data_IF_445882740775
#
_entry.id   IF_445882740775
#
_cell.length_a   1.000
_cell.length_b   1.000
_cell.length_c   1.000
_cell.angle_alpha   90.00
_cell.angle_beta   90.00
_cell.angle_gamma   90.00
#
_symmetry.space_group_name_H-M   'P 1'
#
loop_
_entity.id
_entity.type
_entity.pdbx_description
1 polymer ?
#
# COMPACT_ATOMS: atom_id res chain seq x y z
N UNK A 1 3.64 11.84 -2.57
CA UNK A 1 4.06 11.01 -1.45
C UNK A 1 3.74 10.07 -0.30
N UNK A 2 3.79 8.80 0.18
CA UNK A 2 3.49 8.26 1.13
C UNK A 2 4.86 7.80 1.77
N UNK A 3 4.82 7.71 2.94
CA UNK A 3 6.44 8.11 3.44
C UNK A 3 7.63 7.79 2.72
N UNK A 4 7.94 9.04 1.95
CA UNK A 4 9.18 9.26 1.02
C UNK A 4 9.11 8.32 0.01
N UNK A 5 8.33 8.00 -0.30
CA UNK A 5 7.82 7.06 -1.66
C UNK A 5 6.67 7.42 -2.35
N UNK A 6 7.06 7.26 -3.78
CA UNK A 6 5.75 7.52 -4.75
C UNK A 6 4.22 6.44 -4.54
N UNK A 7 3.15 7.32 -4.60
CA UNK A 7 2.10 6.66 -4.13
C UNK A 7 1.25 7.19 -5.02
N UNK A 8 0.84 6.28 -5.91
CA UNK A 8 -0.40 6.18 -6.78
C UNK A 8 -1.52 5.82 -5.89
N UNK A 9 -2.84 6.54 -5.53
CA UNK A 9 -3.71 6.68 -5.16
C UNK A 9 -4.58 6.14 -5.90
N UNK A 10 -5.53 4.44 -5.91
CA UNK A 10 -6.35 4.21 -6.54
C UNK A 10 -7.79 5.13 -6.11
N UNK A 11 -8.08 5.85 -7.28
CA UNK A 11 -9.04 7.32 -7.23
C UNK A 11 -10.50 6.29 -8.23
N UNK A 12 -11.48 6.81 -7.73
CA UNK A 12 -12.89 5.93 -8.46
C UNK A 12 -13.24 4.71 -6.97
N UNK A 13 -12.43 4.22 -6.49
CA UNK A 13 -12.60 2.73 -5.98
C UNK A 13 -13.30 3.20 -4.42
N UNK A 14 -14.04 2.46 -3.86
CA UNK A 14 -14.61 2.29 -2.43
C UNK A 14 -13.27 1.90 -1.61
N UNK A 15 -13.93 2.89 -0.71
CA UNK A 15 -12.19 2.38 0.38
C UNK A 15 -13.07 1.95 1.75
N UNK A 16 -12.27 1.28 2.38
CA UNK A 16 -13.02 0.98 4.00
C UNK A 16 -11.45 1.21 5.17
N UNK A 17 -11.82 1.85 5.85
CA UNK A 17 -10.83 2.32 7.52
C UNK A 17 -10.84 0.71 7.96
N UNK A 18 -9.79 0.22 8.68
CA UNK A 18 -9.55 -0.87 9.64
C UNK A 18 -9.32 -0.01 10.76
N UNK A 19 -9.99 -0.46 12.19
CA UNK A 19 -9.73 0.05 13.46
C UNK A 19 -8.19 -0.68 13.70
N UNK A 20 -7.01 0.27 13.61
CA UNK A 20 -6.17 0.09 13.68
C UNK A 20 -4.80 1.08 14.60
N UNK A 21 -5.94 1.77 15.29
CA UNK A 21 -5.73 2.71 16.31
C UNK A 21 -5.15 1.87 17.72
N UNK A 22 -4.07 1.88 17.92
CA UNK A 22 -3.32 1.47 19.38
C UNK A 22 -3.10 -0.36 19.25
N UNK A 23 -3.13 -0.72 18.07
CA UNK A 23 -2.84 -2.16 17.29
C UNK A 23 -1.37 -2.78 16.93
N UNK A 24 -0.70 -1.79 17.00
CA UNK A 24 0.84 -2.03 17.07
C UNK A 24 1.24 -0.62 17.72
N UNK A 25 2.71 -1.39 18.00
CA UNK A 25 3.75 -0.82 19.01
C UNK A 25 3.55 0.87 19.11
N UNK A 26 3.19 2.01 17.77
CA UNK A 26 2.47 2.89 17.87
C UNK A 26 1.76 3.43 16.84
N UNK A 27 1.96 4.54 16.53
CA UNK A 27 0.85 5.10 15.26
C UNK A 27 1.68 6.18 14.38
N UNK A 28 2.40 6.21 14.45
CA UNK A 28 3.56 7.09 13.79
C UNK A 28 3.57 6.60 11.69
N UNK A 29 3.45 5.29 12.26
CA UNK A 29 3.58 4.95 10.56
C UNK A 29 2.69 4.64 10.05
N UNK A 30 1.18 4.92 10.55
CA UNK A 30 -0.01 5.77 9.78
C UNK A 30 0.21 6.73 9.43
N UNK A 31 0.93 7.95 9.74
CA UNK A 31 1.30 9.52 9.68
C UNK A 31 -0.14 10.42 9.91
N UNK A 32 -0.85 10.20 11.00
CA UNK A 32 -1.29 10.81 11.75
C UNK A 32 -1.51 12.41 11.98
N UNK A 33 -0.29 12.68 11.69
CA UNK A 33 0.21 14.01 12.36
C UNK A 33 0.19 15.37 11.14
N UNK A 34 -0.45 16.34 11.42
CA UNK A 34 -0.55 17.27 10.53
C UNK A 34 0.06 17.33 9.32
N UNK A 35 -0.25 16.86 7.96
CA UNK A 35 0.45 17.11 6.51
C UNK A 35 -0.27 18.20 6.36
N UNK A 36 0.40 18.89 5.37
CA UNK A 36 0.56 20.22 4.52
C UNK A 36 -0.27 19.83 3.52
N UNK A 37 -0.36 19.12 2.83
CA UNK A 37 -1.01 18.63 1.84
C UNK A 37 -1.37 17.04 1.62
N UNK A 38 -2.45 16.91 1.10
CA UNK A 38 -3.05 15.30 0.92
C UNK A 38 -2.07 14.33 0.19
N UNK A 39 -1.17 14.92 -1.01
CA UNK A 39 0.15 14.28 -1.08
C UNK A 39 1.65 14.36 -0.53
N UNK A 40 1.91 15.02 1.18
CA UNK A 40 2.74 14.90 1.49
C UNK A 40 3.00 13.62 2.18
N UNK A 41 4.19 13.55 2.88
CA UNK A 41 4.67 12.78 3.37
C UNK A 41 4.82 13.31 5.03
N UNK A 42 4.68 12.23 6.22
CA UNK A 42 5.13 12.72 7.51
C UNK A 42 6.16 11.96 7.91
N UNK A 43 7.18 12.70 9.14
CA UNK A 43 8.38 11.71 9.70
C UNK A 43 7.54 10.53 10.16
N UNK A 44 8.47 9.38 10.22
CA UNK A 44 7.82 7.92 10.55
C UNK A 44 6.83 7.60 9.99
N UNK A 45 6.45 8.03 9.32
CA UNK A 45 5.04 7.81 7.94
C UNK A 45 5.92 6.22 7.60
N UNK A 46 4.94 5.39 7.51
CA UNK A 46 5.66 4.11 6.25
C UNK A 46 5.32 4.65 5.01
N UNK A 47 5.81 3.68 3.81
CA UNK A 47 5.18 3.81 2.52
C UNK A 47 3.37 2.93 2.67
N UNK A 48 2.67 3.55 1.83
CA UNK A 48 1.64 2.32 1.26
C UNK A 48 1.94 1.27 0.26
N UNK A 49 1.94 0.14 0.51
CA UNK A 49 1.64 -1.06 -0.80
C UNK A 49 0.10 -1.35 -0.71
N UNK A 50 -0.18 -1.95 -1.59
CA UNK A 50 -1.37 -2.83 -1.58
C UNK A 50 -0.99 -3.78 -2.04
N UNK A 51 -1.54 -5.34 -1.52
CA UNK A 51 -1.91 -6.16 -1.55
C UNK A 51 -3.13 -7.14 -2.34
N UNK A 52 -3.09 -7.14 -3.18
CA UNK A 52 -4.32 -7.68 -3.98
C UNK A 52 -4.17 -9.37 -3.37
N UNK A 53 -5.06 -10.34 -3.37
CA UNK A 53 -5.38 -11.57 -3.18
C UNK A 53 -5.87 -12.32 -4.24
N UNK A 54 -4.53 -13.68 -4.69
CA UNK A 54 -4.93 -13.89 -6.20
C UNK A 54 -5.88 -14.39 -6.31
N UNK A 55 -5.70 -14.32 -8.12
CA UNK A 55 -6.40 -15.39 -8.66
C UNK A 55 -5.37 -16.62 -9.20
N UNK A 56 -4.17 -15.78 -9.88
CA UNK A 56 -2.90 -16.27 -9.31
C UNK A 56 -1.45 -14.89 -9.58
N UNK A 57 -2.00 -14.47 -8.70
CA UNK A 57 -0.40 -13.92 -8.01
C UNK A 57 0.10 -12.62 -8.27
N UNK A 58 0.00 -11.89 -9.76
CA UNK A 58 0.08 -10.48 -9.78
C UNK A 58 -0.18 -10.15 -10.98
N UNK A 59 0.23 -10.78 -11.83
CA UNK A 59 0.22 -9.83 -13.52
C UNK A 59 -1.25 -9.45 -13.91
N UNK A 60 -2.10 -9.99 -13.80
CA UNK A 60 -3.80 -9.16 -13.38
C UNK A 60 -4.31 -7.98 -13.20
N UNK A 61 -3.34 -7.49 -12.10
CA UNK A 61 -3.44 -6.32 -11.21
C UNK A 61 -2.77 -5.57 -12.41
N UNK A 62 -1.49 -5.70 -13.32
CA UNK A 62 -1.15 -4.70 -14.03
C UNK A 62 -1.82 -4.53 -15.44
N UNK A 63 -2.16 -5.80 -15.62
CA UNK A 63 -3.14 -6.30 -17.19
C UNK A 63 -4.61 -5.88 -17.12
N UNK A 64 -5.20 -6.61 -16.05
CA UNK A 64 -6.75 -6.60 -16.18
C UNK A 64 -7.28 -5.99 -15.40
N UNK A 65 -6.60 -5.72 -14.06
CA UNK A 65 -7.36 -4.62 -13.01
C UNK A 65 -7.94 -5.47 -12.34
N UNK A 66 -8.22 -6.73 -12.13
CA UNK A 66 -8.76 -7.56 -10.53
C UNK A 66 -9.96 -7.69 -10.32
N UNK A 67 -10.75 -8.76 -10.48
CA UNK A 67 -12.21 -8.76 -9.67
C UNK A 67 -11.49 -9.07 -8.03
N UNK A 68 -11.68 -8.09 -6.99
CA UNK A 68 -11.98 -6.48 -6.96
C UNK A 68 -11.78 -5.79 -6.10
N UNK A 69 -11.02 -6.74 -4.91
CA UNK A 69 -10.54 -5.59 -3.72
C UNK A 69 -8.67 -6.22 -3.64
N UNK A 70 -8.60 -4.83 -2.90
CA UNK A 70 -7.43 -5.62 -2.22
C UNK A 70 -6.92 -4.52 -1.04
N UNK A 71 -6.23 -5.26 -0.36
CA UNK A 71 -6.00 -4.95 0.97
C UNK A 71 -4.36 -3.33 0.78
N UNK A 72 -4.91 -2.35 1.62
CA UNK A 72 -3.79 -1.02 1.61
C UNK A 72 -3.21 -1.43 3.07
N UNK A 73 -1.88 -1.31 3.21
CA UNK A 73 -1.31 -1.99 3.91
C UNK A 73 0.18 -0.79 4.16
N UNK A 74 0.51 -0.19 5.05
CA UNK A 74 1.97 0.11 5.38
C UNK A 74 2.99 -1.26 5.94
N UNK A 75 4.03 -0.57 5.06
CA UNK A 75 5.21 -1.49 5.45
C UNK A 75 6.35 -0.67 5.81
N UNK A 76 7.32 -1.61 6.37
CA UNK A 76 8.46 -1.02 7.07
C UNK A 76 9.19 -0.79 6.06
N UNK A 77 10.15 0.50 5.83
CA UNK A 77 11.00 0.83 4.63
C UNK A 77 12.21 0.37 4.55
N UNK A 78 12.64 -0.12 5.98
CA UNK A 78 13.97 -0.35 6.52
C UNK A 78 14.20 -1.87 6.74
N UNK A 79 13.32 -2.65 6.47
CA UNK A 79 13.40 -4.31 6.01
C UNK A 79 12.70 -4.63 5.16
N UNK A 80 12.40 -3.78 4.43
CA UNK A 80 12.09 -4.29 2.74
C UNK A 80 13.13 -4.97 2.14
N UNK A 81 13.06 -5.25 1.07
CA UNK A 81 14.16 -6.09 -0.54
C UNK A 81 13.56 -5.98 -1.10
N UNK A 82 14.25 -4.70 -1.66
CA UNK A 82 13.97 -3.92 -3.12
C UNK A 82 14.42 -4.81 -4.17
N UNK A 83 13.93 -5.29 -5.22
CA UNK A 83 14.00 -5.74 -6.25
C UNK A 83 13.63 -4.33 -7.48
N UNK A 84 14.67 -4.03 -8.32
CA UNK A 84 14.62 -3.01 -8.80
C UNK A 84 14.05 -3.48 -10.35
N UNK A 85 13.94 -2.43 -11.02
CA UNK A 85 13.22 -2.44 -12.78
C UNK A 85 13.56 -3.02 -13.98
N UNK A 86 15.39 -2.26 -13.23
CA UNK A 86 15.94 -3.52 -14.29
C UNK A 86 16.61 -4.87 -13.98
N UNK A 87 16.22 -5.44 -12.54
CA UNK A 87 16.24 -6.46 -12.51
C UNK A 87 14.80 -7.81 -12.94
N UNK A 88 13.71 -7.04 -12.96
CA UNK A 88 12.18 -7.60 -12.94
C UNK A 88 11.69 -7.23 -14.44
N UNK A 89 12.86 -6.68 -14.97
CA UNK A 89 11.91 -5.71 -16.69
C UNK A 89 10.96 -4.79 -16.59
N UNK A 90 10.08 -5.13 -15.78
CA UNK A 90 8.53 -4.89 -15.47
C UNK A 90 8.28 -3.62 -14.39
N UNK A 91 8.66 -3.78 -13.57
CA UNK A 91 8.48 -2.27 -12.35
C UNK A 91 9.41 -2.92 -11.22
N UNK A 92 8.97 -1.85 -10.44
CA UNK A 92 10.11 -2.36 -9.32
C UNK A 92 9.20 -2.91 -8.20
N UNK A 93 9.61 -4.25 -7.07
CA UNK A 93 9.04 -4.82 -6.39
C UNK A 93 9.73 -4.50 -5.06
N UNK A 94 8.82 -4.67 -4.09
CA UNK A 94 8.97 -4.99 -2.59
C UNK A 94 8.64 -6.23 -2.28
N UNK A 95 9.55 -7.17 -1.13
CA UNK A 95 9.42 -8.11 -0.59
C UNK A 95 9.60 -7.75 0.81
N UNK A 96 8.29 -7.91 1.82
CA UNK A 96 8.85 -8.51 3.29
C UNK A 96 8.59 -9.41 3.64
N UNK A 97 9.17 -9.98 5.07
CA UNK A 97 8.87 -10.78 5.53
C UNK A 97 7.48 -11.47 5.93
N UNK A 98 6.63 -10.43 6.11
CA UNK A 98 5.52 -10.35 6.60
C UNK A 98 5.43 -9.66 8.16
N UNK A 99 6.57 -9.53 8.69
CA UNK A 99 6.46 -9.46 10.31
C UNK A 99 6.35 -7.82 10.37
N UNK A 100 6.53 -6.88 9.44
CA UNK A 100 6.60 -5.83 9.04
C UNK A 100 5.12 -5.20 8.16
N UNK A 101 4.43 -5.95 8.18
CA UNK A 101 2.90 -5.72 7.12
C UNK A 101 2.01 -4.57 7.94
N UNK A 102 1.58 -3.71 7.94
CA UNK A 102 0.32 -3.09 8.84
C UNK A 102 -0.89 -2.63 8.16
N UNK A 103 -1.64 -3.85 7.82
CA UNK A 103 -2.76 -3.80 6.74
C UNK A 103 -3.84 -2.08 7.70
N UNK A 104 -4.31 -1.50 6.95
CA UNK A 104 -4.87 -0.16 7.41
C UNK A 104 -6.55 0.03 6.52
N UNK A 105 -6.57 -0.63 5.52
CA UNK A 105 -7.59 -0.32 4.95
C UNK A 105 -7.98 -1.13 3.86
N UNK A 106 -9.21 -1.42 3.33
CA UNK A 106 -9.96 -2.22 1.73
C UNK A 106 -10.11 -1.32 0.94
N UNK A 107 -9.37 -1.70 -0.24
CA UNK A 107 -9.91 -0.57 -1.42
C UNK A 107 -10.67 -1.46 -2.64
N UNK A 108 -12.30 -1.00 -2.61
CA UNK A 108 -12.97 -2.28 -3.48
C UNK A 108 -13.11 -1.17 -5.13
N UNK A 109 -12.52 -1.99 -6.09
CA UNK A 109 -13.52 -1.07 -7.13
C UNK A 109 -14.84 -1.51 -7.65
N UNK A 110 -15.77 -0.36 -7.94
CA UNK A 110 -16.93 -0.87 -8.24
C UNK A 110 -16.84 -1.20 -9.93
N UNK A 111 -17.14 -2.24 -10.81
CA UNK A 111 -17.68 -1.99 -12.26
C UNK A 111 -19.05 -1.21 -11.89
N UNK A 112 -19.20 0.04 -12.69
CA UNK A 112 -20.26 0.83 -13.13
C UNK A 112 -21.15 -0.48 -14.28
N UNK A 113 -21.97 -0.87 -14.27
CA UNK A 113 -23.15 -1.08 -15.24
C UNK A 113 -23.34 -0.10 -15.74
#
# INVERSE_FOLDING_TARGET
>A
MRGNYEYKRLCGWRRFALNVLNKYDDNNWLGVDKRNDSSSSVRGEWPVSYHGTAKDNCKSIAEDGYLLVVFQNRVNPNTLIKISKEETGIGEYWISDGADLRPYGICIKKEFC
#
